data_IF_480108471036
#
_entry.id   IF_480108471036
#
_cell.length_a   1.000
_cell.length_b   1.000
_cell.length_c   1.000
_cell.angle_alpha   90.00
_cell.angle_beta   90.00
_cell.angle_gamma   90.00
#
_symmetry.space_group_name_H-M   'P 1'
#
loop_
_entity.id
_entity.type
_entity.pdbx_description
1 polymer ?
#
# COMPACT_ATOMS: atom_id res chain seq x y z
N UNK A 1 -13.71 26.29 6.01
CA UNK A 1 -13.52 25.47 4.72
C UNK A 1 -13.71 24.89 5.13
N UNK A 2 -14.25 23.59 3.45
CA UNK A 2 -14.88 22.47 4.10
C UNK A 2 -13.74 21.40 4.24
N UNK A 3 -13.80 20.57 5.54
CA UNK A 3 -12.54 19.72 5.41
C UNK A 3 -12.53 18.53 4.32
N UNK A 4 -11.20 17.82 3.74
CA UNK A 4 -11.08 17.44 2.39
C UNK A 4 -10.61 15.92 2.93
N UNK A 5 -10.54 15.25 1.92
CA UNK A 5 -9.63 13.79 2.17
C UNK A 5 -8.37 14.35 1.66
N UNK A 6 -6.99 14.28 2.04
CA UNK A 6 -5.90 14.50 1.64
C UNK A 6 -5.60 12.89 1.26
N UNK A 7 -5.08 13.29 -0.27
CA UNK A 7 -4.54 12.19 -1.07
C UNK A 7 -2.70 12.10 -0.94
N UNK A 8 -1.98 11.44 -0.88
CA UNK A 8 -0.80 11.79 -1.17
C UNK A 8 0.01 10.99 -2.42
N UNK A 9 1.02 10.91 -2.62
CA UNK A 9 1.37 9.91 -3.78
C UNK A 9 0.35 9.99 -4.84
N UNK A 10 -0.62 11.09 -5.25
CA UNK A 10 -1.67 11.13 -5.99
C UNK A 10 -1.39 10.70 -7.70
N UNK A 11 -0.31 11.56 -8.05
CA UNK A 11 0.44 11.57 -9.26
C UNK A 11 0.88 9.78 -9.41
N UNK A 12 1.03 9.18 -8.63
CA UNK A 12 1.12 7.66 -8.53
C UNK A 12 0.10 6.58 -9.70
N UNK A 13 -0.02 5.58 -9.67
CA UNK A 13 -0.70 5.28 -10.32
C UNK A 13 -2.10 4.49 -9.24
N UNK A 14 -1.43 4.13 -8.20
CA UNK A 14 -3.07 3.57 -7.42
C UNK A 14 -3.55 5.11 -6.65
N UNK A 15 -2.65 6.17 -6.54
CA UNK A 15 -3.26 7.87 -5.88
C UNK A 15 -3.98 8.27 -7.08
N UNK A 16 -3.81 8.08 -8.36
CA UNK A 16 -4.63 8.26 -9.60
C UNK A 16 -6.33 7.68 -9.65
N UNK A 17 -6.15 6.01 -9.45
CA UNK A 17 -7.03 5.62 -9.24
C UNK A 17 -7.92 5.73 -8.05
N UNK A 18 -7.26 6.01 -6.67
CA UNK A 18 -8.53 6.18 -5.60
C UNK A 18 -8.72 7.42 -5.71
N UNK A 19 -7.91 8.56 -6.29
CA UNK A 19 -8.47 10.07 -6.06
C UNK A 19 -9.75 9.89 -7.01
N UNK A 20 -9.81 9.23 -8.36
CA UNK A 20 -10.93 8.97 -9.51
C UNK A 20 -12.34 8.36 -8.65
N UNK A 21 -12.15 7.89 -7.93
CA UNK A 21 -13.13 6.78 -7.07
C UNK A 21 -13.51 7.56 -6.48
N UNK A 22 -12.85 7.90 -5.56
CA UNK A 22 -13.67 9.08 -4.59
C UNK A 22 -13.96 9.81 -5.10
N UNK A 23 -13.23 11.47 -6.32
CA UNK A 23 -14.20 12.04 -6.55
C UNK A 23 -15.67 11.45 -7.62
N UNK A 24 -15.69 10.51 -8.31
CA UNK A 24 -16.87 10.09 -8.34
C UNK A 24 -17.85 10.12 -7.12
N UNK A 25 -17.58 9.02 -6.10
CA UNK A 25 -18.52 9.78 -5.43
C UNK A 25 -18.59 10.77 -4.30
N UNK A 26 -18.36 11.92 -5.33
CA UNK A 26 -18.76 13.37 -4.58
C UNK A 26 -18.37 13.67 -3.61
N UNK A 27 -16.86 13.42 -3.33
CA UNK A 27 -15.82 13.66 -2.15
C UNK A 27 -15.09 14.82 -2.25
N UNK A 28 -14.71 15.51 -1.14
CA UNK A 28 -14.18 17.02 -1.67
C UNK A 28 -12.30 16.57 -1.03
N UNK A 29 -11.52 16.93 -2.53
CA UNK A 29 -9.77 15.97 -2.27
C UNK A 29 -9.01 17.19 -2.33
N UNK A 30 -7.95 16.81 -1.40
CA UNK A 30 -6.68 17.83 -1.69
C UNK A 30 -5.53 16.32 -2.24
N UNK A 31 -5.17 16.48 -3.38
CA UNK A 31 -4.27 15.61 -3.51
C UNK A 31 -2.91 16.72 -3.89
N UNK A 32 -1.92 15.61 -3.47
CA UNK A 32 -0.48 16.00 -3.31
C UNK A 32 0.72 15.33 -3.64
N UNK A 33 1.20 15.72 -4.51
CA UNK A 33 2.57 15.08 -4.80
C UNK A 33 3.85 16.12 -4.86
N UNK A 34 5.05 15.02 -5.41
CA UNK A 34 6.12 15.67 -5.72
C UNK A 34 5.88 16.07 -7.12
N UNK A 35 5.11 14.82 -7.85
CA UNK A 35 5.24 14.75 -9.29
C UNK A 35 4.11 16.10 -10.19
N UNK A 36 3.92 16.10 -11.01
CA UNK A 36 2.40 16.85 -11.68
C UNK A 36 1.70 16.33 -11.49
N UNK A 37 0.31 17.77 -11.31
CA UNK A 37 -0.90 16.91 -11.48
C UNK A 37 -1.23 15.40 -11.94
N UNK A 38 -2.03 14.54 -11.55
CA UNK A 38 -2.95 14.13 -13.22
C UNK A 38 -3.66 14.67 -13.40
N UNK A 39 -3.68 14.48 -15.09
CA UNK A 39 -4.49 15.22 -16.09
C UNK A 39 -5.26 14.65 -16.75
N UNK A 40 -6.67 14.68 -16.92
CA UNK A 40 -7.56 16.61 -16.21
C UNK A 40 -7.42 15.70 -14.40
N UNK A 41 -7.65 16.80 -13.95
CA UNK A 41 -8.08 17.03 -12.10
C UNK A 41 -9.00 16.37 -12.07
N UNK A 42 -9.31 15.01 -11.04
CA UNK A 42 -10.70 15.15 -10.43
C UNK A 42 -11.69 16.07 -10.38
N UNK A 43 -13.09 15.72 -11.03
CA UNK A 43 -13.89 16.95 -10.26
C UNK A 43 -13.82 17.12 -9.07
N UNK A 44 -13.80 18.17 -8.73
CA UNK A 44 -13.78 19.24 -7.21
C UNK A 44 -12.45 18.68 -6.37
N UNK A 45 -11.21 17.96 -7.50
CA UNK A 45 -10.21 18.31 -6.55
C UNK A 45 -9.47 19.21 -6.96
N UNK A 46 -8.27 19.73 -5.38
CA UNK A 46 -7.78 20.54 -5.53
C UNK A 46 -5.88 19.42 -5.71
N UNK A 47 -4.94 20.58 -5.98
CA UNK A 47 -3.81 19.82 -6.20
C UNK A 47 -3.09 21.10 -5.67
N UNK A 48 -1.90 20.24 -4.37
CA UNK A 48 -0.90 20.95 -3.96
C UNK A 48 0.64 19.94 -4.41
N UNK A 49 1.49 20.44 -4.84
CA UNK A 49 2.98 20.03 -4.72
C UNK A 49 3.44 19.79 -3.48
N UNK A 50 3.60 18.79 -2.78
CA UNK A 50 4.19 18.82 -1.60
C UNK A 50 5.15 17.50 -1.39
N UNK A 51 6.04 17.94 -1.20
CA UNK A 51 7.42 16.53 -0.73
C UNK A 51 7.22 16.07 0.67
N UNK A 52 6.97 15.03 0.82
CA UNK A 52 6.61 14.07 2.23
C UNK A 52 7.61 14.58 3.38
N UNK A 53 9.17 14.26 2.70
CA UNK A 53 9.88 14.99 3.68
C UNK A 53 9.64 16.34 4.09
N UNK A 54 8.97 17.20 3.83
CA UNK A 54 8.79 18.71 4.24
C UNK A 54 7.70 18.52 4.71
N UNK A 55 8.29 18.57 6.35
CA UNK A 55 7.54 18.15 7.53
C UNK A 55 6.37 19.58 7.80
N UNK A 56 6.88 20.89 7.13
CA UNK A 56 6.02 22.13 7.31
C UNK A 56 4.93 21.87 6.64
N UNK A 57 5.49 21.95 5.36
CA UNK A 57 4.41 21.62 4.46
C UNK A 57 3.29 20.64 4.37
N UNK A 58 3.91 19.19 5.17
CA UNK A 58 2.64 18.61 5.38
C UNK A 58 1.70 18.77 6.61
N UNK A 59 2.09 19.12 7.55
CA UNK A 59 1.83 19.43 8.80
C UNK A 59 1.07 20.55 8.64
N UNK A 60 1.05 21.85 7.82
CA UNK A 60 0.57 22.83 7.19
C UNK A 60 -1.70 22.60 6.60
N UNK A 61 -1.30 20.95 6.23
CA UNK A 61 -2.69 20.64 6.15
C UNK A 61 -3.97 20.37 6.98
N UNK A 62 -3.20 20.25 8.56
CA UNK A 62 -4.23 20.19 9.10
C UNK A 62 -5.35 20.83 9.21
N UNK A 63 -5.60 22.27 9.07
CA UNK A 63 -7.13 22.73 9.58
C UNK A 63 -7.98 22.53 8.15
N UNK A 64 -7.82 21.67 7.11
CA UNK A 64 -8.30 21.32 6.25
C UNK A 64 -8.69 19.54 6.06
N UNK A 65 -7.84 19.09 6.67
CA UNK A 65 -7.59 17.57 6.59
C UNK A 65 -9.31 16.74 7.49
N UNK A 66 -9.91 15.95 6.85
CA UNK A 66 -10.94 15.06 7.47
C UNK A 66 -10.32 13.71 7.63
N UNK A 67 -9.21 13.45 6.10
CA UNK A 67 -8.65 12.03 6.37
C UNK A 67 -7.62 12.08 5.46
N UNK A 68 -6.97 10.79 5.56
CA UNK A 68 -5.50 11.43 5.12
C UNK A 68 -5.36 9.56 4.47
N UNK A 69 -5.40 9.51 3.26
CA UNK A 69 -5.16 9.05 2.36
C UNK A 69 -3.71 8.37 2.07
N UNK A 70 -3.39 7.65 2.30
CA UNK A 70 -1.56 7.69 2.24
C UNK A 70 -0.94 6.72 1.29
N UNK A 71 -0.63 7.35 -0.47
CA UNK A 71 0.02 6.56 -1.50
C UNK A 71 1.39 6.50 -1.58
N UNK A 72 1.19 8.20 -0.87
CA UNK A 72 3.08 8.48 -1.33
C UNK A 72 4.43 7.79 -0.75
N UNK A 73 5.14 6.82 -1.78
CA UNK A 73 5.92 6.20 -1.26
C UNK A 73 6.94 5.85 -2.61
N UNK A 74 8.30 5.33 -2.45
CA UNK A 74 9.14 4.64 -3.44
C UNK A 74 8.42 3.22 -3.54
N UNK A 75 7.45 2.73 -4.42
CA UNK A 75 6.54 1.57 -4.60
C UNK A 75 7.16 0.26 -5.35
N UNK A 76 9.18 0.32 -4.76
CA UNK A 76 10.36 -0.15 -5.28
C UNK A 76 11.32 -0.72 -4.41
N UNK A 77 11.69 -2.01 -4.75
CA UNK A 77 12.71 -2.03 -3.82
C UNK A 77 13.78 -1.04 -4.02
N UNK A 78 14.45 -0.41 -3.26
CA UNK A 78 16.05 0.43 -3.32
C UNK A 78 16.67 0.50 -1.89
N UNK A 79 17.66 1.34 -2.33
CA UNK A 79 18.56 1.36 -1.23
C UNK A 79 17.84 1.72 -0.14
N UNK A 80 18.44 1.50 1.25
CA UNK A 80 17.76 2.42 2.28
C UNK A 80 17.99 3.68 2.54
N UNK A 81 18.88 4.20 1.93
CA UNK A 81 19.27 5.54 1.39
C UNK A 81 17.96 6.57 0.89
N UNK A 82 17.43 6.15 -0.25
CA UNK A 82 16.54 6.14 -1.19
C UNK A 82 15.25 5.79 -0.35
N UNK A 83 15.04 4.99 0.48
CA UNK A 83 13.75 4.36 1.18
C UNK A 83 13.88 5.33 2.65
N UNK A 84 14.51 5.41 2.73
CA UNK A 84 14.37 6.46 4.27
C UNK A 84 13.89 7.91 3.97
N UNK A 85 13.81 8.24 2.94
CA UNK A 85 12.95 9.87 2.69
C UNK A 85 11.70 9.80 2.86
N UNK A 86 11.16 9.45 1.55
CA UNK A 86 9.78 9.52 1.27
C UNK A 86 9.39 8.19 2.19
N UNK A 87 9.78 7.05 2.68
CA UNK A 87 8.80 5.63 2.90
C UNK A 87 8.88 6.11 4.48
N UNK A 88 10.18 6.41 5.25
CA UNK A 88 10.22 6.37 6.83
C UNK A 88 9.45 7.66 7.24
N UNK A 89 10.28 8.43 6.68
CA UNK A 89 10.44 10.23 7.79
C UNK A 89 9.17 11.05 6.63
N UNK A 90 8.69 10.58 5.40
CA UNK A 90 7.45 10.76 4.79
C UNK A 90 6.09 10.33 5.89
N UNK A 91 6.21 8.72 5.99
CA UNK A 91 4.93 8.08 6.67
C UNK A 91 4.96 8.62 7.97
N UNK A 92 5.69 8.83 8.71
CA UNK A 92 6.22 9.72 10.38
C UNK A 92 5.26 11.17 9.81
N UNK A 93 5.76 11.80 8.49
CA UNK A 93 4.95 13.26 8.65
C UNK A 93 3.55 13.24 8.09
N UNK A 94 2.73 12.34 7.78
CA UNK A 94 1.88 11.77 7.22
C UNK A 94 0.68 11.38 8.20
N UNK A 95 1.43 10.30 9.53
CA UNK A 95 0.75 10.16 10.56
C UNK A 95 0.58 11.54 11.74
N UNK A 96 1.75 12.27 11.43
CA UNK A 96 1.59 13.63 12.45
C UNK A 96 0.45 14.46 11.77
N UNK A 97 0.32 14.31 10.57
CA UNK A 97 -0.63 15.29 9.50
C UNK A 97 -1.95 14.68 10.75
N UNK A 98 -2.49 13.11 10.22
CA UNK A 98 -3.38 12.70 10.45
C UNK A 98 -3.73 12.63 12.10
N UNK A 99 -2.78 13.02 12.99
CA UNK A 99 -3.09 13.50 14.55
C UNK A 99 -3.25 14.72 14.77
N UNK A 100 -2.59 15.63 14.40
CA UNK A 100 -2.68 17.25 14.49
C UNK A 100 -4.05 17.42 13.87
N UNK A 101 -4.62 16.94 12.70
CA UNK A 101 -6.12 17.29 12.35
C UNK A 101 -7.27 16.22 12.92
N UNK A 102 -7.21 15.30 14.16
CA UNK A 102 -7.95 14.64 14.33
C UNK A 102 -8.22 13.34 13.42
N UNK A 103 -8.00 13.23 12.58
CA UNK A 103 -8.15 12.33 11.28
C UNK A 103 -8.27 11.48 11.19
N UNK A 104 -8.77 10.01 10.78
CA UNK A 104 -7.99 9.09 10.38
C UNK A 104 -6.92 8.47 9.37
N UNK A 105 -6.37 7.67 9.05
CA UNK A 105 -5.05 7.29 8.29
C UNK A 105 -5.57 5.96 7.42
N UNK A 106 -5.58 6.06 5.72
CA UNK A 106 -5.82 5.20 5.70
C UNK A 106 -4.28 4.79 5.09
N UNK A 107 -4.13 3.75 5.43
CA UNK A 107 -1.91 3.81 5.01
C UNK A 107 -2.07 2.58 3.79
N UNK A 108 -1.12 2.85 2.87
CA UNK A 108 -1.22 1.88 1.87
C UNK A 108 0.41 0.82 2.12
N UNK A 109 -0.10 -0.19 2.86
CA UNK A 109 0.59 -1.17 3.12
C UNK A 109 1.02 -2.13 1.72
N UNK A 110 1.71 -3.06 2.16
CA UNK A 110 1.89 -3.89 0.80
C UNK A 110 1.79 -5.44 1.22
N UNK A 111 1.55 -6.44 0.31
CA UNK A 111 1.92 -7.57 0.58
C UNK A 111 3.45 -8.31 0.82
N UNK A 112 4.60 -7.05 0.83
CA UNK A 112 5.60 -7.39 0.83
C UNK A 112 6.30 -7.45 1.97
N UNK A 113 5.54 -6.58 3.01
CA UNK A 113 5.19 -7.20 4.69
C UNK A 113 5.71 -8.57 5.28
N UNK A 114 5.15 -9.49 4.45
CA UNK A 114 5.05 -10.84 4.36
C UNK A 114 5.85 -11.59 3.75
N UNK A 115 7.17 -11.15 2.80
CA UNK A 115 7.43 -11.92 1.30
C UNK A 115 8.04 -13.10 1.85
N UNK A 116 8.52 -13.30 2.47
CA UNK A 116 9.33 -14.15 2.69
C UNK A 116 8.92 -15.27 3.47
N UNK A 117 6.85 -15.07 3.81
CA UNK A 117 6.50 -16.23 3.89
C UNK A 117 6.38 -17.63 2.65
N UNK A 118 6.38 -18.91 2.39
CA UNK A 118 6.70 -19.32 1.19
C UNK A 118 5.17 -19.94 1.18
N UNK A 119 5.17 -19.64 0.11
CA UNK A 119 3.93 -20.05 -1.56
C UNK A 119 2.42 -20.54 -0.56
N UNK A 120 2.84 -22.01 0.14
CA UNK A 120 2.02 -22.73 0.51
C UNK A 120 1.45 -22.71 1.85
N UNK A 121 1.92 -21.49 2.13
CA UNK A 121 1.38 -21.23 3.78
C UNK A 121 0.41 -20.12 3.93
N UNK A 122 -0.63 -20.51 4.20
CA UNK A 122 -2.12 -19.95 4.49
C UNK A 122 -2.08 -18.49 5.62
N UNK A 123 -1.62 -17.66 5.32
CA UNK A 123 -1.69 -16.56 6.37
C UNK A 123 -3.49 -15.46 6.81
N UNK A 124 -2.94 -14.88 7.90
CA UNK A 124 -3.85 -14.09 8.44
C UNK A 124 -3.26 -12.43 9.03
N UNK A 125 -3.87 -11.86 9.19
CA UNK A 125 -3.45 -10.05 9.88
C UNK A 125 -2.43 -9.82 10.77
N UNK A 126 -2.63 -11.56 11.76
CA UNK A 126 -1.68 -11.22 12.86
C UNK A 126 -0.58 -12.06 12.27
N UNK A 127 -0.53 -12.65 11.42
CA UNK A 127 0.78 -13.41 10.69
C UNK A 127 1.78 -12.63 11.17
N UNK A 128 3.26 -13.01 11.67
CA UNK A 128 4.34 -12.70 11.36
C UNK A 128 4.88 -11.77 10.69
N UNK A 129 5.34 -10.76 10.69
CA UNK A 129 5.99 -9.93 9.38
C UNK A 129 7.06 -10.47 9.19
N UNK A 130 7.22 -10.45 7.90
CA UNK A 130 8.53 -11.21 7.34
C UNK A 130 8.98 -10.27 6.06
N UNK A 131 9.23 -8.95 5.84
CA UNK A 131 9.56 -8.34 4.82
C UNK A 131 10.52 -8.85 4.09
N UNK A 132 10.57 -9.10 2.56
CA UNK A 132 11.33 -9.32 1.77
C UNK A 132 12.43 -8.17 1.28
N UNK A 133 12.76 -7.07 1.90
CA UNK A 133 13.34 -6.10 1.31
C UNK A 133 13.28 -4.63 1.97
N UNK A 134 14.19 -3.73 2.12
CA UNK A 134 13.61 -2.56 2.31
C UNK A 134 12.46 -1.81 2.60
N UNK A 135 12.42 -1.65 0.92
CA UNK A 135 10.69 -1.17 0.89
C UNK A 135 9.57 -2.52 1.68
N UNK A 136 9.61 -3.43 1.60
CA UNK A 136 8.81 -4.40 2.75
C UNK A 136 8.58 -3.68 4.25
N UNK A 137 10.00 -3.63 4.51
CA UNK A 137 10.44 -3.17 5.93
C UNK A 137 9.89 -2.03 5.83
N UNK A 138 9.82 -0.89 5.65
CA UNK A 138 9.45 0.59 5.42
C UNK A 138 7.67 0.09 5.60
N UNK A 139 7.13 -0.63 4.64
CA UNK A 139 6.10 -0.71 5.56
C UNK A 139 5.37 -1.80 6.67
N UNK A 140 6.14 -2.57 6.88
CA UNK A 140 5.94 -2.81 8.40
C UNK A 140 6.43 -1.82 9.31
N UNK A 141 7.22 -0.79 9.22
CA UNK A 141 6.99 0.21 10.04
C UNK A 141 6.12 1.17 9.97
N UNK A 142 5.00 1.29 8.89
CA UNK A 142 3.94 2.39 8.39
C UNK A 142 2.64 1.12 9.74
N UNK A 143 2.68 -0.01 9.47
CA UNK A 143 1.46 -0.54 10.39
C UNK A 143 1.96 -0.36 11.79
N UNK A 144 3.21 -0.37 12.23
CA UNK A 144 4.12 -0.26 14.04
C UNK A 144 3.74 1.27 13.95
N UNK A 145 3.11 2.05 13.20
CA UNK A 145 2.92 3.75 13.37
C UNK A 145 1.50 4.07 13.64
N UNK A 146 0.62 3.26 12.71
CA UNK A 146 -0.68 3.19 12.99
C UNK A 146 -0.62 2.42 14.14
N UNK A 147 -0.27 1.66 15.01
CA UNK A 147 -0.73 1.23 16.30
C UNK A 147 0.08 2.23 17.22
N UNK A 148 1.14 2.39 17.33
CA UNK A 148 1.84 3.44 17.89
C UNK A 148 0.50 4.72 18.35
N UNK A 149 0.39 4.97 17.23
CA UNK A 149 -0.40 6.42 16.91
C UNK A 149 -1.87 5.76 17.68
N UNK A 150 -2.34 5.10 17.41
CA UNK A 150 -3.99 4.61 18.01
C UNK A 150 -3.29 4.36 19.33
N UNK A 151 -2.48 4.05 20.19
CA UNK A 151 -2.70 3.23 21.53
C UNK A 151 -1.95 4.93 22.11
N UNK A 152 -0.89 5.95 21.81
CA UNK A 152 -0.62 7.25 21.88
C UNK A 152 -1.50 8.17 22.12
N UNK A 153 -2.28 8.11 20.66
CA UNK A 153 -3.47 9.36 20.24
C UNK A 153 -4.53 9.38 19.82
N UNK A 154 -5.31 7.80 20.16
CA UNK A 154 -6.84 7.87 19.40
C UNK A 154 -6.25 7.64 17.56
N UNK A 155 -5.52 7.94 17.03
CA UNK A 155 -5.54 8.27 15.48
C UNK A 155 -6.09 6.90 15.31
N UNK A 156 -7.43 6.96 14.16
CA UNK A 156 -7.86 5.46 14.25
C UNK A 156 -7.30 5.17 12.68
N UNK A 157 -6.76 4.13 12.25
CA UNK A 157 -6.22 3.58 11.08
C UNK A 157 -6.26 2.20 10.56
N UNK A 158 -6.18 2.53 8.89
CA UNK A 158 -6.46 1.02 8.37
C UNK A 158 -5.52 0.99 7.74
N UNK A 159 -4.54 -0.02 7.79
CA UNK A 159 -3.19 -0.41 6.74
C UNK A 159 -3.29 -1.84 6.07
N UNK A 160 -3.92 -1.11 4.86
CA UNK A 160 -4.35 -1.69 3.45
C UNK A 160 -3.07 -2.90 2.88
N UNK A 161 -2.34 -4.00 2.89
CA UNK A 161 -1.48 -4.98 2.75
C UNK A 161 -1.48 -4.94 1.21
N UNK A 162 -1.83 -4.13 0.28
CA UNK A 162 -2.45 -4.23 -1.47
C UNK A 162 -1.10 -5.47 -1.76
N UNK A 163 -2.25 -6.02 -2.40
CA UNK A 163 -1.31 -7.19 -3.27
C UNK A 163 -0.72 -6.54 -4.45
N UNK A 164 -1.20 -7.55 -5.81
CA UNK A 164 -0.97 -7.10 -6.91
C UNK A 164 -2.35 -6.07 -7.59
N UNK A 165 -2.03 -4.50 -7.33
CA UNK A 165 -3.11 -3.94 -7.60
C UNK A 165 -2.57 -3.75 -9.21
N UNK A 166 -3.46 -4.37 -10.18
CA UNK A 166 -3.58 -3.94 -11.50
C UNK A 166 -4.93 -3.95 -12.47
N UNK A 167 -5.03 -2.82 -13.51
CA UNK A 167 -6.32 -3.86 -14.25
C UNK A 167 -6.49 -4.97 -14.60
N UNK A 168 -5.22 -5.97 -14.83
CA UNK A 168 -5.52 -7.50 -15.02
C UNK A 168 -4.32 -8.25 -14.34
N UNK A 169 -4.45 -9.70 -13.88
CA UNK A 169 -3.42 -10.39 -13.23
C UNK A 169 -2.43 -10.64 -14.32
N UNK A 170 -0.47 -10.53 -13.89
CA UNK A 170 0.12 -10.68 -15.28
C UNK A 170 0.62 -12.17 -15.23
N UNK A 171 0.51 -12.92 -14.02
CA UNK A 171 1.48 -14.17 -14.06
C UNK A 171 -0.22 -14.92 -13.19
N UNK A 172 0.28 -16.51 -12.77
CA UNK A 172 -0.19 -16.98 -12.08
C UNK A 172 -0.24 -16.76 -10.65
N UNK A 173 1.01 -16.28 -9.89
CA UNK A 173 0.93 -15.47 -8.34
C UNK A 173 -0.03 -14.67 -8.23
N UNK A 174 -0.09 -13.64 -9.51
CA UNK A 174 -1.46 -12.79 -9.32
C UNK A 174 -2.44 -13.15 -9.16
N UNK A 175 -3.42 -14.44 -9.53
CA UNK A 175 -4.39 -15.23 -9.14
C UNK A 175 -4.70 -15.53 -7.62
N UNK A 176 -3.61 -15.22 -6.75
CA UNK A 176 -4.01 -15.03 -5.51
C UNK A 176 -3.63 -13.97 -4.63
N UNK A 177 -3.17 -12.67 -5.46
CA UNK A 177 -2.74 -11.75 -4.78
C UNK A 177 -2.95 -10.33 -5.23
N UNK A 178 -3.95 -10.54 -6.54
CA UNK A 178 -4.51 -9.30 -7.42
C UNK A 178 -5.74 -8.66 -6.66
N UNK A 179 -5.66 -7.65 -6.88
CA UNK A 179 -6.70 -6.42 -6.29
C UNK A 179 -6.91 -5.78 -7.11
N UNK A 180 -8.50 -6.43 -8.15
CA UNK A 180 -8.52 -4.77 -8.92
C UNK A 180 -8.72 -3.26 -8.63
N UNK A 181 -8.91 -2.23 -9.48
CA UNK A 181 -8.83 -0.85 -9.36
C UNK A 181 -9.93 -0.70 -8.22
N UNK A 182 -11.08 -1.46 -8.99
CA UNK A 182 -12.31 -0.50 -8.60
C UNK A 182 -12.56 -1.79 -7.07
N UNK A 183 -12.03 -2.61 -6.95
CA UNK A 183 -12.05 -3.00 -4.87
C UNK A 183 -11.29 -2.73 -4.25
N UNK A 184 -10.22 -1.81 -4.87
CA UNK A 184 -9.28 -1.20 -4.22
C UNK A 184 -10.02 0.04 -3.81
N UNK A 185 -10.85 0.75 -4.81
CA UNK A 185 -11.25 1.99 -3.85
C UNK A 185 -12.83 1.92 -3.27
N UNK A 186 -12.80 0.51 -3.84
CA UNK A 186 -13.89 -0.04 -2.59
C UNK A 186 -13.54 0.05 -1.20
N UNK A 187 -12.77 -1.14 -1.18
CA UNK A 187 -11.92 -0.94 0.72
C UNK A 187 -11.05 0.62 0.77
N UNK A 188 -10.81 1.55 0.00
CA UNK A 188 -10.74 2.57 0.69
C UNK A 188 -11.62 3.59 1.11
N UNK A 189 -12.74 3.55 0.81
CA UNK A 189 -14.25 4.02 0.56
C UNK A 189 -14.49 3.17 2.37
N UNK A 190 -14.92 1.49 2.11
CA UNK A 190 -14.90 1.09 3.92
C UNK A 190 -14.04 1.42 4.55
N UNK A 191 -12.70 1.75 4.68
CA UNK A 191 -12.48 2.20 5.52
C UNK A 191 -12.38 3.55 6.30
N UNK A 192 -12.56 4.47 5.10
CA UNK A 192 -13.59 5.81 5.49
C UNK A 192 -14.50 5.95 5.75
N UNK A 193 -15.40 4.98 6.03
CA UNK A 193 -16.40 4.71 6.11
C UNK A 193 -16.87 4.44 7.89
N UNK A 194 -15.97 3.51 7.88
CA UNK A 194 -15.88 2.44 8.95
C UNK A 194 -16.40 3.32 10.57
N UNK A 195 -17.21 2.89 11.49
CA UNK A 195 -17.36 3.28 12.80
C UNK A 195 -16.66 2.59 13.79
N UNK A 196 -15.88 3.03 14.53
CA UNK A 196 -14.56 2.83 15.34
C UNK A 196 -13.68 1.96 14.99
N UNK A 197 -13.39 2.21 14.01
CA UNK A 197 -12.14 1.97 12.91
C UNK A 197 -10.82 1.21 13.66
N UNK A 198 -10.27 1.97 14.99
CA UNK A 198 -9.51 1.83 15.80
C UNK A 198 -8.41 1.99 15.04
N UNK A 199 -7.45 0.81 15.33
CA UNK A 199 -6.13 0.30 14.41
C UNK A 199 -6.29 -1.05 13.85
N UNK A 200 -6.36 -1.26 12.62
CA UNK A 200 -6.66 -2.58 11.67
C UNK A 200 -5.85 -2.72 10.77
N UNK A 201 -5.23 -3.49 10.48
CA UNK A 201 -4.68 -4.51 9.39
C UNK A 201 -5.77 -5.06 8.46
N UNK A 202 -6.13 -5.02 6.82
CA UNK A 202 -6.83 -5.68 6.13
C UNK A 202 -6.16 -6.41 4.55
N UNK A 203 -6.27 -7.29 4.29
CA UNK A 203 -5.43 -7.74 3.30
C UNK A 203 -6.28 -7.01 2.01
N UNK A 204 -5.37 -5.97 0.67
CA UNK A 204 -5.33 -5.49 -0.46
C UNK A 204 -5.75 -6.54 -1.42
N UNK A 205 -6.88 -7.38 -1.40
CA UNK A 205 -7.04 -8.33 -2.60
C UNK A 205 -8.52 -8.69 -3.15
N UNK A 206 -8.86 -8.57 -4.41
CA UNK A 206 -10.19 -8.63 -4.54
C UNK A 206 -10.34 -10.46 -3.79
N UNK A 207 -12.05 -10.84 -4.85
CA UNK A 207 -12.43 -11.94 -4.15
C UNK A 207 -11.90 -13.18 -4.70
N UNK A 208 -10.69 -13.49 -4.59
CA UNK A 208 -9.67 -14.46 -5.58
C UNK A 208 -9.97 -15.49 -4.63
N UNK A 209 -10.34 -16.91 -5.71
CA UNK A 209 -10.49 -17.84 -5.52
C UNK A 209 -9.47 -18.75 -4.50
N UNK A 210 -8.26 -18.53 -5.83
CA UNK A 210 -6.68 -19.24 -5.17
C UNK A 210 -6.16 -18.36 -4.15
N UNK A 211 -6.42 -17.74 -3.32
CA UNK A 211 -5.87 -16.72 -2.41
C UNK A 211 -5.21 -17.36 -1.10
N UNK A 212 -3.80 -16.82 -0.74
CA UNK A 212 -3.01 -17.15 0.07
C UNK A 212 -3.40 -16.33 1.42
N UNK A 213 -4.28 -15.29 1.65
CA UNK A 213 -4.37 -15.17 2.78
C UNK A 213 -6.32 -15.17 3.19
N UNK A 214 -6.09 -15.30 4.25
CA UNK A 214 -7.69 -15.24 5.14
C UNK A 214 -7.91 -14.11 5.06
N UNK A 215 -9.32 -14.04 5.00
CA UNK A 215 -9.63 -12.02 4.58
C UNK A 215 -10.88 -11.69 5.70
N UNK A 216 -10.33 -10.99 6.98
CA UNK A 216 -11.42 -10.92 8.44
C UNK A 216 -11.10 -9.52 8.57
N UNK A 217 -10.37 -8.60 8.45
CA UNK A 217 -9.90 -7.83 8.65
C UNK A 217 -10.73 -6.67 7.68
N UNK A 218 -11.05 -6.97 6.38
CA UNK A 218 -11.62 -5.94 5.40
C UNK A 218 -13.33 -6.29 5.41
N UNK A 219 -13.29 -7.73 5.98
CA UNK A 219 -15.34 -8.07 6.11
C UNK A 219 -15.73 -7.43 7.11
N UNK A 220 -14.73 -7.48 7.83
CA UNK A 220 -15.25 -6.55 9.39
C UNK A 220 -15.71 -5.49 9.20
N UNK A 221 -15.22 -4.39 7.99
CA UNK A 221 -15.48 -3.13 7.63
C UNK A 221 -16.38 -2.91 6.65
N UNK A 222 -17.56 -4.22 6.56
CA UNK A 222 -18.20 -4.07 5.32
C UNK A 222 -17.64 -4.12 3.51
N UNK A 223 -16.18 -4.36 3.75
CA UNK A 223 -15.68 -4.51 2.09
C UNK A 223 -16.51 -6.01 1.72
N UNK A 224 -16.57 -6.09 0.36
CA UNK A 224 -17.25 -6.88 -0.38
C UNK A 224 -16.39 -6.56 -1.63
N UNK A 225 -15.63 -7.31 -1.81
CA UNK A 225 -15.40 -7.18 -3.01
C UNK A 225 -15.76 -7.91 -4.24
N UNK A 226 -15.99 -7.38 -5.62
CA UNK A 226 -17.24 -7.96 -6.16
C UNK A 226 -15.42 -8.59 -7.96
N UNK A 227 -14.84 -8.52 -7.79
CA UNK A 227 -13.97 -8.99 -8.78
C UNK A 227 -13.21 -9.82 -8.07
N UNK A 228 -12.94 -11.27 -9.26
CA UNK A 228 -11.90 -12.74 -8.86
C UNK A 228 -11.01 -12.82 -10.41
N UNK A 229 -10.10 -12.90 -9.70
CA UNK A 229 -8.45 -13.03 -10.75
C UNK A 229 -8.69 -14.61 -11.53
N UNK A 230 -9.53 -16.02 -10.91
CA UNK A 230 -10.11 -16.43 -11.42
C UNK A 230 -10.47 -16.91 -12.89
N UNK A 231 -10.77 -15.92 -13.54
CA UNK A 231 -11.67 -15.09 -14.74
C UNK A 231 -10.45 -15.03 -15.32
N UNK A 232 -9.18 -15.17 -15.22
CA UNK A 232 -8.20 -14.51 -15.75
C UNK A 232 -7.19 -15.86 -16.03
N UNK A 233 -7.47 -17.38 -15.67
CA UNK A 233 -6.83 -18.22 -15.36
C UNK A 233 -5.95 -19.05 -16.38
N UNK A 234 -6.58 -19.16 -17.42
CA UNK A 234 -6.80 -19.75 -18.59
C UNK A 234 -5.68 -18.86 -19.55
N UNK A 235 -5.19 -18.14 -19.47
CA UNK A 235 -5.10 -16.50 -20.17
C UNK A 235 -3.32 -16.70 -20.00
N UNK A 236 -2.82 -17.39 -18.37
CA UNK A 236 -1.74 -17.13 -17.49
C UNK A 236 -0.71 -18.41 -17.73
N UNK A 237 0.43 -18.06 -18.31
CA UNK A 237 1.66 -19.47 -18.23
C UNK A 237 1.64 -19.93 -16.88
N UNK A 238 1.42 -21.02 -16.35
CA UNK A 238 1.19 -22.14 -15.00
C UNK A 238 3.18 -21.77 -14.92
N UNK A 239 3.80 -21.97 -15.54
CA UNK A 239 5.69 -22.04 -15.53
C UNK A 239 6.07 -20.57 -15.21
N UNK A 240 5.43 -19.77 -15.07
CA UNK A 240 5.69 -18.45 -14.77
C UNK A 240 7.28 -18.20 -15.19
N UNK A 241 7.16 -17.98 -16.43
CA UNK A 241 8.84 -17.75 -16.80
C UNK A 241 9.26 -16.71 -17.06
N UNK A 242 10.58 -16.81 -16.33
CA UNK A 242 11.63 -15.63 -16.04
C UNK A 242 11.73 -15.46 -14.67
N UNK A 243 10.59 -16.22 -13.75
CA UNK A 243 11.11 -16.91 -12.32
C UNK A 243 12.16 -17.45 -11.65
N UNK A 244 12.83 -17.41 -11.21
CA UNK A 244 14.01 -17.66 -10.39
C UNK A 244 13.31 -18.90 -9.18
N UNK A 245 13.87 -19.70 -8.68
CA UNK A 245 13.57 -20.70 -7.53
C UNK A 245 13.53 -20.01 -6.43
N UNK A 246 13.94 -18.35 -6.13
CA UNK A 246 13.52 -17.85 -4.94
C UNK A 246 12.43 -17.02 -5.03
N UNK A 247 11.88 -16.72 -5.96
CA UNK A 247 11.07 -15.89 -6.61
C UNK A 247 9.67 -17.06 -6.05
N UNK A 248 9.96 -18.06 -6.64
CA UNK A 248 8.60 -19.06 -6.98
C UNK A 248 8.48 -19.84 -5.68
N UNK A 249 9.14 -19.54 -4.95
CA UNK A 249 9.51 -20.40 -3.39
C UNK A 249 8.12 -19.32 -2.38
N UNK A 250 8.74 -17.79 -3.09
CA UNK A 250 8.22 -16.94 -1.46
C UNK A 250 6.81 -16.49 -2.16
N UNK A 251 6.15 -15.99 -1.52
CA UNK A 251 4.80 -15.27 -2.00
C UNK A 251 5.46 -13.75 -1.70
N UNK A 252 6.59 -13.04 -1.52
CA UNK A 252 6.77 -11.71 -2.05
C UNK A 252 6.99 -11.81 -3.63
N UNK A 253 7.59 -13.36 -4.54
CA UNK A 253 7.63 -13.33 -5.45
C UNK A 253 9.51 -12.71 -6.10
N UNK A 254 9.53 -11.71 -6.81
CA UNK A 254 10.05 -11.24 -7.44
C UNK A 254 11.40 -10.59 -6.17
N UNK A 255 10.07 -9.70 -5.56
CA UNK A 255 11.02 -9.03 -4.43
C UNK A 255 12.09 -9.80 -3.52
N UNK A 256 11.59 -10.61 -3.15
CA UNK A 256 12.50 -11.94 -2.37
C UNK A 256 13.74 -12.25 -3.22
N UNK A 257 13.50 -12.30 -4.20
CA UNK A 257 14.86 -12.67 -5.19
C UNK A 257 16.17 -11.48 -5.22
N UNK A 258 15.39 -10.41 -5.01
CA UNK A 258 16.50 -9.05 -5.13
C UNK A 258 17.42 -8.94 -3.77
N UNK A 259 19.06 -9.06 -4.17
CA UNK A 259 20.19 -9.41 -2.93
C UNK A 259 20.13 -10.16 -2.22
N UNK A 260 18.96 -11.68 -2.30
CA UNK A 260 19.28 -12.65 -1.56
C UNK A 260 20.31 -13.25 -1.52
N UNK A 261 21.10 -13.60 -0.66
CA UNK A 261 22.06 -14.29 -0.16
C UNK A 261 22.17 -15.66 0.53
N UNK A 262 21.16 -16.40 1.18
CA UNK A 262 21.27 -16.76 2.12
C UNK A 262 21.54 -18.10 1.69
N UNK A 263 21.22 -18.92 0.61
CA UNK A 263 21.62 -20.33 0.07
C UNK A 263 22.31 -20.13 -1.14
N UNK A 264 23.30 -18.41 -1.32
CA UNK A 264 24.14 -18.36 -2.68
C UNK A 264 25.19 -17.42 -1.84
N UNK A 265 26.36 -17.82 -2.66
CA UNK A 265 27.83 -16.41 -2.30
C UNK A 265 27.35 -15.12 -2.02
N UNK A 266 27.38 -14.66 -1.11
CA UNK A 266 27.23 -13.22 -0.83
C UNK A 266 27.62 -12.68 -1.39
N UNK A 267 27.88 -11.45 -2.03
CA UNK A 267 28.70 -10.47 -2.94
C UNK A 267 29.28 -9.46 -1.37
N UNK A 268 30.38 -9.44 -1.93
CA UNK A 268 30.83 -8.27 -0.54
C UNK A 268 29.94 -7.10 -0.49
N UNK A 269 28.97 -6.61 -1.45
CA UNK A 269 28.52 -4.70 -1.31
C UNK A 269 26.79 -6.02 -1.68
N UNK A 270 26.01 -6.40 -0.73
CA UNK A 270 24.84 -6.58 -0.73
C UNK A 270 24.03 -5.98 -1.61
N UNK A 271 24.35 -4.72 -1.56
CA UNK A 271 23.29 -4.15 -2.52
C UNK A 271 24.18 -3.65 -4.15
N UNK A 272 25.35 -4.30 -4.24
CA UNK A 272 26.12 -3.86 -5.87
C UNK A 272 25.08 -3.49 -7.13
N UNK A 273 23.94 -4.77 -6.68
CA UNK A 273 22.97 -5.47 -7.90
C UNK A 273 22.09 -3.92 -7.88
N UNK A 274 21.88 -2.92 -7.12
CA UNK A 274 21.22 -1.82 -6.76
C UNK A 274 22.12 -0.27 -7.92
N UNK A 275 23.01 -0.85 -8.14
CA UNK A 275 24.37 0.19 -8.59
C UNK A 275 24.04 0.71 -10.12
N UNK A 276 23.57 -0.75 -10.80
CA UNK A 276 23.24 -0.63 -11.95
C UNK A 276 22.02 -0.68 -12.53
N UNK A 277 21.32 0.04 -11.57
CA UNK A 277 19.80 0.20 -12.25
C UNK A 277 19.34 1.92 -12.02
#
# INVERSE_FOLDING_TARGET
>A
MAAKIVITGASGRLGRVVGEGLAAGARSLLLTDIADPPQPLPRGAEFRRIDLTDKAAMLALAPETAAVVHFGALPAERSFEEILGPNVIGTYHAFELARLAGARMIFASSNHVIGFHERGTLLDEDSVMRPDGFYGLSKCYGELMGRLYWDKHGVESLSIRIGSARPEPRDVRQLRTWISHDDLVRLVEAGLAAEGLGCRVAWGISGNTRRWWRDNGAESLGYKPQDDAERYADALDPAEPGSGPVALRYQGGGFCAEGYSRDEPSPADIFAWMKDR
#
